data_IF_890582905608
#
_entry.id   IF_890582905608
#
_cell.length_a   1.000
_cell.length_b   1.000
_cell.length_c   1.000
_cell.angle_alpha   90.00
_cell.angle_beta   90.00
_cell.angle_gamma   90.00
#
_symmetry.space_group_name_H-M   'P 1'
#
loop_
_entity.id
_entity.type
_entity.pdbx_description
1 polymer ?
#
# COMPACT_ATOMS: atom_id res chain seq x y z
N UNK A 1 4.27 -18.77 7.73
CA UNK A 1 5.43 -17.63 7.10
C UNK A 1 5.39 -16.78 7.04
N UNK A 2 6.56 -15.63 6.91
CA UNK A 2 6.31 -13.85 7.84
C UNK A 2 6.00 -13.16 6.34
N UNK A 3 5.54 -11.73 5.92
CA UNK A 3 5.77 -11.14 5.09
C UNK A 3 5.68 -9.18 5.59
N UNK A 4 6.54 -8.88 5.20
CA UNK A 4 6.75 -7.16 5.50
C UNK A 4 6.70 -6.50 4.44
N UNK A 5 5.42 -5.96 3.87
CA UNK A 5 5.11 -5.18 3.18
C UNK A 5 5.59 -3.28 3.10
N UNK A 6 6.31 -3.12 2.34
CA UNK A 6 6.64 -1.62 2.59
C UNK A 6 6.30 -0.98 1.17
N UNK A 7 4.62 0.00 1.81
CA UNK A 7 4.14 1.18 0.79
C UNK A 7 4.85 2.12 0.56
N UNK A 8 4.88 2.94 -0.12
CA UNK A 8 4.80 4.77 -0.75
C UNK A 8 4.01 5.71 0.72
N UNK A 9 2.52 4.62 0.74
CA UNK A 9 1.25 5.53 0.98
C UNK A 9 0.35 4.81 1.41
N UNK A 10 -0.77 4.58 2.59
CA UNK A 10 -1.86 3.96 2.29
C UNK A 10 -3.12 5.14 2.73
N UNK A 11 -2.59 6.29 2.17
CA UNK A 11 -3.30 7.26 1.79
C UNK A 11 -4.68 7.19 0.72
N UNK A 12 -6.07 7.31 1.32
CA UNK A 12 -7.42 6.87 0.05
C UNK A 12 -6.91 7.43 -0.74
N UNK A 13 -6.73 8.81 -1.38
CA UNK A 13 -6.18 9.61 -2.82
C UNK A 13 -5.47 8.74 -3.63
N UNK A 14 -4.72 7.80 -3.00
CA UNK A 14 -4.00 6.47 -4.11
C UNK A 14 -4.83 5.56 -5.17
N UNK A 15 -6.07 5.34 -4.13
CA UNK A 15 -6.80 4.37 -4.49
C UNK A 15 -6.53 3.24 -5.10
N UNK A 16 -6.40 2.74 -6.13
CA UNK A 16 -5.97 0.99 -6.64
C UNK A 16 -4.97 0.14 -5.83
N UNK A 17 -3.47 0.99 -5.92
CA UNK A 17 -2.48 0.46 -4.78
C UNK A 17 -2.65 0.06 -3.51
N UNK A 18 -4.17 0.40 -2.86
CA UNK A 18 -4.52 0.60 -1.36
C UNK A 18 -4.93 -0.33 -1.54
N UNK A 19 -5.82 -0.48 -2.67
CA UNK A 19 -7.14 -1.60 -2.61
C UNK A 19 -6.10 -2.78 -2.58
N UNK A 20 -4.90 -2.80 -3.86
CA UNK A 20 -4.31 -4.24 -3.76
C UNK A 20 -3.65 -4.53 -2.33
N UNK A 21 -2.85 -3.45 -1.84
CA UNK A 21 -2.02 -4.04 -0.68
C UNK A 21 -3.40 -4.68 0.68
N UNK A 22 -3.83 -3.87 0.81
CA UNK A 22 -5.15 -4.44 1.77
C UNK A 22 -5.44 -6.05 1.45
N UNK A 23 -6.14 -6.12 0.07
CA UNK A 23 -6.89 -7.29 -0.29
C UNK A 23 -5.62 -8.54 -0.22
N UNK A 24 -4.08 -7.98 -1.02
CA UNK A 24 -3.58 -8.59 -0.89
C UNK A 24 -3.05 -9.42 0.96
N UNK A 25 -3.26 -8.54 1.57
CA UNK A 25 -3.22 -8.71 3.37
C UNK A 25 -3.80 -9.70 3.66
N UNK A 26 -5.34 -9.70 3.27
CA UNK A 26 -6.57 -9.93 3.82
C UNK A 26 -6.04 -11.67 2.91
N UNK A 27 -5.65 -11.46 1.99
CA UNK A 27 -5.52 -13.44 1.07
C UNK A 27 -4.08 -13.74 1.63
N UNK A 28 -3.64 -13.41 1.89
CA UNK A 28 -2.18 -14.07 2.99
C UNK A 28 -2.72 -14.55 4.40
N UNK A 29 -3.32 -13.93 4.66
CA UNK A 29 -3.86 -14.17 6.28
C UNK A 29 -4.89 -15.42 6.01
N UNK A 30 -5.68 -15.36 5.21
CA UNK A 30 -6.67 -16.68 4.93
C UNK A 30 -5.46 -17.78 4.95
N UNK A 31 -4.60 -17.85 4.21
CA UNK A 31 -3.74 -18.91 3.95
C UNK A 31 -2.62 -19.11 5.24
N UNK A 32 -2.71 -18.63 6.01
CA UNK A 32 -1.73 -18.32 7.36
C UNK A 32 -0.83 -18.07 7.15
N UNK A 33 -0.24 -16.63 6.39
CA UNK A 33 0.48 -16.11 6.08
C UNK A 33 0.50 -14.97 7.21
N UNK A 34 1.21 -14.54 8.10
CA UNK A 34 1.42 -13.32 8.74
C UNK A 34 1.99 -11.97 8.06
N UNK A 35 1.17 -10.69 7.60
CA UNK A 35 1.25 -10.32 7.15
C UNK A 35 1.72 -8.87 7.83
N UNK A 36 2.38 -7.55 7.58
CA UNK A 36 2.79 -6.62 8.64
C UNK A 36 3.01 -5.01 7.23
N UNK A 37 2.06 -4.26 7.20
CA UNK A 37 2.71 -3.53 6.03
C UNK A 37 2.84 -1.87 6.78
N UNK A 38 3.99 -1.45 6.57
CA UNK A 38 4.66 -0.12 6.90
C UNK A 38 4.53 0.43 5.57
N UNK A 39 4.19 1.79 5.85
CA UNK A 39 4.12 3.11 5.05
C UNK A 39 4.78 4.19 5.72
N UNK A 40 5.36 4.74 4.59
CA UNK A 40 5.78 6.39 5.11
C UNK A 40 4.29 6.95 5.29
N UNK A 41 3.95 7.74 6.08
CA UNK A 41 3.26 9.25 5.89
C UNK A 41 3.66 9.68 4.99
N UNK A 42 3.91 9.47 3.50
CA UNK A 42 4.25 9.50 2.14
C UNK A 42 3.08 10.65 1.72
N UNK A 43 3.20 12.03 1.33
CA UNK A 43 2.84 13.00 0.32
C UNK A 43 2.61 12.93 -0.82
N UNK A 44 2.11 12.56 -1.30
CA UNK A 44 1.99 12.29 -3.11
C UNK A 44 2.81 13.28 -3.91
N UNK A 45 3.78 12.65 -4.31
CA UNK A 45 4.94 13.51 -4.59
C UNK A 45 4.49 13.07 -6.28
N UNK A 46 3.64 13.78 -7.23
CA UNK A 46 3.17 13.56 -8.35
C UNK A 46 1.83 14.65 -8.59
N UNK A 47 2.29 15.75 -8.46
CA UNK A 47 0.98 16.77 -8.89
C UNK A 47 1.15 16.76 -10.63
N UNK A 48 0.37 15.90 -11.63
CA UNK A 48 0.53 15.98 -13.46
C UNK A 48 0.29 17.53 -13.42
N UNK A 49 -0.01 18.42 -12.91
CA UNK A 49 -0.22 19.90 -13.59
C UNK A 49 0.81 20.70 -12.28
N UNK A 50 2.32 20.98 -13.36
CA UNK A 50 3.55 21.79 -13.71
C UNK A 50 4.44 21.08 -14.72
N UNK A 51 3.84 20.74 -15.89
CA UNK A 51 5.34 21.22 -17.12
C UNK A 51 5.20 22.45 -17.64
N UNK A 52 5.15 23.05 -17.26
CA UNK A 52 5.40 24.73 -17.98
C UNK A 52 5.85 24.51 -19.13
#
# INVERSE_FOLDING_TARGET
MKVLQVVPSLAPEWGGPVKVVNELAGALEVIGVSSEIISAQGRRVGNPETVT
#
